data_IF_610749608223
#
_entry.id   IF_610749608223
#
_cell.length_a   1.000
_cell.length_b   1.000
_cell.length_c   1.000
_cell.angle_alpha   90.00
_cell.angle_beta   90.00
_cell.angle_gamma   90.00
#
_symmetry.space_group_name_H-M   'P 1'
#
loop_
_entity.id
_entity.type
_entity.pdbx_description
1 polymer ?
#
# COMPACT_ATOMS: atom_id res chain seq x y z
N UNK A 1 6.06 18.86 -3.27
CA UNK A 1 6.25 17.22 -4.37
C UNK A 1 6.79 16.46 -3.37
N UNK A 2 6.77 15.82 -2.43
CA UNK A 2 7.14 14.59 -1.25
C UNK A 2 7.55 13.21 -1.58
N UNK A 3 7.78 13.28 -3.27
CA UNK A 3 8.09 12.11 -3.85
C UNK A 3 9.34 12.55 -3.70
N UNK A 4 10.44 11.39 -3.75
CA UNK A 4 11.73 11.32 -4.09
C UNK A 4 11.35 10.53 -5.58
N UNK A 5 12.22 10.58 -6.67
CA UNK A 5 12.26 9.97 -7.78
C UNK A 5 12.79 8.17 -7.70
N UNK A 6 13.31 8.09 -6.83
CA UNK A 6 13.35 6.60 -6.56
C UNK A 6 12.60 5.82 -5.41
N UNK A 7 11.35 6.55 -4.77
CA UNK A 7 10.30 5.30 -4.41
C UNK A 7 11.28 5.49 -2.20
N UNK A 8 11.98 6.56 -2.36
CA UNK A 8 13.00 6.03 -0.70
C UNK A 8 12.35 7.97 0.04
N UNK A 9 12.35 7.58 1.24
CA UNK A 9 11.84 8.97 1.26
C UNK A 9 13.66 9.65 1.91
N UNK A 10 13.32 11.45 1.72
CA UNK A 10 14.03 12.08 2.14
C UNK A 10 14.25 11.26 3.70
N UNK A 11 16.30 11.67 3.87
CA UNK A 11 17.00 11.40 5.30
C UNK A 11 15.93 12.67 6.65
N UNK A 12 15.44 12.10 7.36
CA UNK A 12 14.65 12.67 8.33
C UNK A 12 12.96 13.51 7.86
N UNK A 13 12.62 12.88 6.36
CA UNK A 13 11.10 13.16 6.53
C UNK A 13 10.43 11.88 6.75
N UNK A 14 9.11 12.74 7.35
CA UNK A 14 7.92 11.47 7.42
C UNK A 14 7.80 10.32 6.73
N UNK A 15 7.57 9.36 6.80
CA UNK A 15 7.24 8.68 5.51
C UNK A 15 5.84 7.26 6.27
N UNK A 16 5.32 7.33 4.77
CA UNK A 16 4.12 6.29 5.24
C UNK A 16 4.70 4.93 4.82
N UNK A 17 4.29 3.36 5.61
CA UNK A 17 4.63 2.37 4.81
C UNK A 17 3.51 1.09 5.05
N UNK A 18 3.00 0.22 4.30
CA UNK A 18 2.60 -0.67 4.16
C UNK A 18 3.42 -1.58 5.32
N UNK A 19 2.74 -2.08 6.03
CA UNK A 19 2.96 -3.10 7.46
C UNK A 19 2.23 -4.35 8.12
N UNK A 20 3.09 -5.61 8.07
CA UNK A 20 1.66 -6.62 9.11
C UNK A 20 2.89 -6.96 9.78
N UNK A 21 2.32 -7.00 10.96
CA UNK A 21 2.66 -7.84 12.48
C UNK A 21 1.78 -9.01 12.60
N UNK A 22 3.10 -9.97 12.97
CA UNK A 22 2.47 -11.35 14.09
C UNK A 22 2.54 -10.68 15.24
N UNK A 23 1.23 -10.95 16.05
CA UNK A 23 0.67 -10.47 16.79
C UNK A 23 0.52 -11.57 18.01
N UNK A 24 1.20 -11.88 19.36
CA UNK A 24 0.88 -12.67 20.44
C UNK A 24 0.52 -12.29 21.64
N UNK A 25 -0.52 -12.98 21.71
CA UNK A 25 -1.61 -11.58 22.75
C UNK A 25 -1.71 -12.34 24.15
N UNK A 26 -0.47 -13.37 24.13
CA UNK A 26 -0.43 -14.03 25.52
C UNK A 26 1.12 -13.48 26.26
N UNK A 27 2.08 -13.82 25.21
CA UNK A 27 3.59 -12.74 25.19
C UNK A 27 3.11 -11.72 25.61
N UNK A 28 2.16 -10.62 24.84
CA UNK A 28 2.18 -9.24 24.59
C UNK A 28 2.96 -8.70 23.96
N UNK A 29 3.35 -9.46 22.33
CA UNK A 29 4.36 -8.89 21.41
C UNK A 29 3.54 -8.90 20.46
N UNK A 30 4.73 -7.82 19.47
CA UNK A 30 4.16 -7.83 18.02
C UNK A 30 5.67 -7.81 17.28
N UNK A 31 5.77 -8.52 16.50
CA UNK A 31 6.65 -9.25 15.53
C UNK A 31 6.50 -8.29 13.83
N UNK A 32 7.41 -7.52 13.56
CA UNK A 32 7.04 -7.04 12.09
C UNK A 32 7.68 -8.18 11.16
N UNK A 33 6.76 -8.88 10.40
CA UNK A 33 6.88 -9.94 9.35
C UNK A 33 6.95 -9.46 8.00
N UNK A 34 6.65 -8.30 7.68
CA UNK A 34 6.86 -7.95 6.62
C UNK A 34 6.75 -6.12 6.34
N UNK A 35 7.53 -4.98 5.66
CA UNK A 35 6.72 -4.01 5.56
C UNK A 35 7.52 -4.25 3.68
N UNK A 36 6.56 -2.68 3.24
CA UNK A 36 6.86 -2.04 2.05
C UNK A 36 6.82 -0.33 2.33
N UNK A 37 8.02 0.17 2.18
CA UNK A 37 8.54 1.45 2.11
C UNK A 37 8.10 2.01 0.95
N UNK A 38 6.80 2.99 0.63
CA UNK A 38 6.14 3.20 -0.33
C UNK A 38 7.09 4.93 -0.97
N UNK A 39 7.90 5.48 -0.41
CA UNK A 39 8.96 6.40 -0.89
C UNK A 39 7.76 7.72 -0.46
N UNK A 40 6.55 7.79 -0.09
CA UNK A 40 6.02 9.41 0.27
C UNK A 40 5.09 9.66 1.47
N UNK A 41 4.81 10.44 1.86
CA UNK A 41 4.03 10.46 3.42
C UNK A 41 2.72 10.29 3.28
N UNK A 42 1.93 9.68 3.67
CA UNK A 42 0.27 9.86 3.64
C UNK A 42 -0.21 10.48 4.82
N UNK A 43 -0.36 11.68 5.32
CA UNK A 43 -1.11 12.42 6.43
C UNK A 43 -2.16 12.05 7.16
N UNK A 44 -2.69 11.62 6.03
CA UNK A 44 -4.24 11.16 6.15
C UNK A 44 -4.02 9.93 4.94
N UNK A 45 -5.66 9.42 5.30
CA UNK A 45 -5.84 8.30 3.67
C UNK A 45 -4.95 7.25 3.81
N UNK A 46 -5.41 5.71 3.56
CA UNK A 46 -4.58 4.70 3.46
C UNK A 46 -5.77 3.71 3.90
N UNK A 47 -5.25 2.59 2.91
CA UNK A 47 -5.77 1.09 4.02
C UNK A 47 -4.89 0.39 3.16
N UNK A 48 -4.76 -0.95 3.74
CA UNK A 48 -3.80 -2.38 3.48
C UNK A 48 -4.68 -3.71 3.55
N UNK A 49 -4.87 -4.54 2.38
CA UNK A 49 -5.64 -5.61 2.68
C UNK A 49 -4.00 -7.35 1.72
N UNK A 50 -4.45 -7.60 2.63
CA UNK A 50 -3.88 -9.07 2.17
C UNK A 50 -4.81 -9.58 0.96
N UNK A 51 -4.67 -10.25 0.15
CA UNK A 51 -5.25 -10.62 -1.13
C UNK A 51 -5.26 -12.30 -0.84
N UNK A 52 -6.41 -12.80 -1.41
CA UNK A 52 -6.21 -14.19 -1.87
C UNK A 52 -5.05 -14.55 -3.04
N UNK A 53 -4.28 -15.21 -2.70
CA UNK A 53 -3.11 -15.37 -3.26
C UNK A 53 -2.03 -15.07 -2.51
N UNK A 54 -1.59 -14.09 -1.71
CA UNK A 54 -0.72 -13.54 -0.25
C UNK A 54 -0.25 -12.33 -1.17
N UNK A 55 -0.45 -11.73 -2.41
CA UNK A 55 -0.04 -10.60 -2.37
C UNK A 55 -0.52 -9.34 -1.50
N UNK A 56 -0.25 -8.41 -1.62
CA UNK A 56 -0.95 -6.88 -1.03
C UNK A 56 -0.96 -5.75 -1.72
N UNK A 57 -2.87 -5.72 -1.10
CA UNK A 57 -3.18 -4.41 -1.77
C UNK A 57 -3.47 -3.23 -1.13
N UNK A 58 -2.87 -1.76 -1.08
CA UNK A 58 -2.87 -0.84 -0.35
C UNK A 58 -3.22 0.03 -1.23
N UNK A 59 -3.62 1.39 -0.88
CA UNK A 59 -3.64 2.61 -1.24
C UNK A 59 -3.21 3.72 -0.27
N UNK A 60 -2.72 4.37 -0.70
CA UNK A 60 -1.85 5.74 -0.22
C UNK A 60 -2.37 7.01 -0.89
N UNK A 61 -2.74 8.27 -0.02
CA UNK A 61 -2.87 9.27 -0.63
C UNK A 61 -1.70 9.82 -0.16
N UNK A 62 -1.62 11.32 -0.86
CA UNK A 62 -0.28 12.10 -0.99
C UNK A 62 -0.84 13.32 -1.42
N UNK A 63 0.07 14.40 -1.06
CA UNK A 63 -0.39 15.99 -1.30
C UNK A 63 0.06 16.64 -2.01
N UNK A 64 -0.11 17.32 -3.35
CA UNK A 64 0.91 18.26 -3.97
C UNK A 64 1.52 17.42 -4.89
N UNK A 65 0.77 16.41 -5.81
CA UNK A 65 1.59 15.58 -6.81
C UNK A 65 0.44 15.57 -7.82
N UNK A 66 0.74 14.93 -9.28
CA UNK A 66 0.36 14.59 -10.44
C UNK A 66 -0.87 13.55 -9.83
N UNK A 67 -0.59 12.89 -9.15
CA UNK A 67 -1.80 11.62 -8.22
C UNK A 67 -1.91 12.24 -7.06
N UNK A 68 -2.92 12.32 -6.48
CA UNK A 68 -3.72 12.31 -5.19
C UNK A 68 -3.92 11.23 -4.35
N UNK A 69 -4.10 10.36 -5.03
CA UNK A 69 -4.09 8.72 -4.04
C UNK A 69 -3.20 7.44 -5.48
N UNK A 70 -2.84 6.59 -5.38
CA UNK A 70 -2.27 5.70 -5.57
C UNK A 70 -2.80 4.26 -4.75
N UNK A 71 -3.62 3.42 -5.96
CA UNK A 71 -3.64 1.88 -5.44
C UNK A 71 -2.89 1.20 -6.02
N UNK A 72 -2.01 0.45 -5.58
CA UNK A 72 -1.23 -0.95 -6.06
C UNK A 72 -1.39 -2.23 -5.05
N UNK A 73 -0.96 -3.28 -5.79
CA UNK A 73 -0.63 -4.69 -5.40
C UNK A 73 0.43 -4.59 -5.79
N UNK A 74 0.95 -5.56 -4.69
CA UNK A 74 2.46 -5.67 -4.27
C UNK A 74 2.75 -6.93 -4.29
N UNK A 75 3.81 -7.76 -4.61
CA UNK A 75 4.14 -8.87 -4.50
C UNK A 75 4.54 -9.07 -2.78
N UNK A 76 4.06 -10.31 -1.84
CA UNK A 76 4.69 -10.11 -0.44
C UNK A 76 5.70 -10.81 0.00
N UNK A 77 7.36 -10.42 -1.29
CA UNK A 77 8.69 -10.69 -0.62
C UNK A 77 9.34 -9.51 -0.30
N UNK A 78 10.41 -9.61 -0.20
CA UNK A 78 11.24 -8.33 0.04
C UNK A 78 11.92 -7.76 -0.90
N UNK A 79 11.52 -8.00 -2.36
CA UNK A 79 11.45 -6.85 -3.26
C UNK A 79 9.78 -6.53 -3.75
N UNK A 80 8.89 -6.63 -3.10
CA UNK A 80 7.83 -5.83 -3.15
C UNK A 80 7.26 -5.48 -4.78
N UNK A 81 7.48 -6.48 -5.48
CA UNK A 81 7.60 -5.82 -7.30
C UNK A 81 5.63 -5.41 -7.13
N UNK A 82 5.70 -4.34 -7.92
CA UNK A 82 4.13 -4.33 -8.41
C UNK A 82 3.66 -4.63 -9.33
N UNK A 83 2.39 -5.49 -8.87
CA UNK A 83 1.58 -5.78 -9.59
C UNK A 83 0.69 -5.43 -10.96
N UNK A 84 0.39 -4.57 -10.17
CA UNK A 84 -0.40 -3.85 -10.78
C UNK A 84 -0.11 -2.16 -10.12
N UNK A 85 -0.92 -0.92 -11.00
CA UNK A 85 -1.19 0.77 -10.12
C UNK A 85 -2.15 0.91 -10.80
N UNK A 86 -2.78 2.04 -9.89
CA UNK A 86 -3.95 2.57 -10.05
C UNK A 86 -3.35 4.42 -9.90
N UNK A 87 -3.34 5.24 -10.35
CA UNK A 87 -3.25 6.47 -10.24
C UNK A 87 -4.17 7.27 -10.34
N UNK A 88 -5.11 7.96 -9.35
CA UNK A 88 -6.17 8.61 -8.91
C UNK A 88 -5.40 10.12 -8.77
N UNK A 89 -6.12 10.89 -10.33
CA UNK A 89 -5.46 12.43 -10.12
C UNK A 89 -6.96 13.05 -9.67
N UNK A 90 -7.00 14.74 -9.25
CA UNK A 90 -7.64 15.47 -9.13
C UNK A 90 -8.69 15.04 -8.10
N UNK A 91 -8.66 13.90 -7.45
CA UNK A 91 -9.25 13.18 -6.01
C UNK A 91 -8.48 12.36 -5.54
N UNK A 92 -9.06 12.55 -3.99
CA UNK A 92 -8.38 11.47 -2.82
C UNK A 92 -9.06 10.66 -2.59
N UNK A 93 -8.67 8.76 -2.70
CA UNK A 93 -9.51 7.68 -2.62
C UNK A 93 -9.22 7.29 -1.36
N UNK A 94 -10.03 7.49 -0.22
CA UNK A 94 -10.23 7.58 0.87
C UNK A 94 -9.95 5.70 1.56
N UNK A 95 -10.28 4.90 1.05
CA UNK A 95 -10.16 3.52 0.96
C UNK A 95 -10.50 3.19 -0.44
N UNK A 96 -9.45 1.96 -0.74
CA UNK A 96 -9.39 1.14 -1.77
C UNK A 96 -10.56 -0.49 -1.33
N UNK A 97 -10.70 -0.99 -2.26
CA UNK A 97 -11.41 -2.70 -2.58
C UNK A 97 -11.49 -2.74 -3.29
N UNK A 98 -10.44 -4.35 -3.21
CA UNK A 98 -10.82 -5.34 -4.48
C UNK A 98 -11.99 -5.88 -4.34
N UNK A 99 -12.65 -5.04 -5.53
CA UNK A 99 -14.33 -6.16 -5.72
C UNK A 99 -13.97 -7.67 -6.53
N UNK A 100 -14.82 -8.44 -6.11
CA UNK A 100 -14.87 -10.22 -6.68
C UNK A 100 -15.30 -10.01 -8.20
N UNK A 101 -14.97 -10.85 -9.26
CA UNK A 101 -15.32 -10.57 -10.64
C UNK A 101 -17.32 -10.67 -10.27
N UNK A 102 -18.19 -10.04 -11.31
CA UNK A 102 -18.85 -10.15 -11.41
C UNK A 102 -19.59 -11.54 -12.28
N UNK A 103 -18.34 -11.93 -12.91
CA UNK A 103 -18.66 -13.42 -13.47
C UNK A 103 -17.77 -14.41 -12.85
N UNK A 104 -18.61 -15.22 -11.50
CA UNK A 104 -17.90 -15.82 -10.62
C UNK A 104 -17.41 -17.06 -12.04
N UNK A 105 -16.66 -18.02 -11.75
CA UNK A 105 -16.33 -18.83 -12.74
C UNK A 105 -15.41 -19.13 -14.33
N UNK A 106 -15.55 -17.51 -13.92
CA UNK A 106 -14.93 -17.36 -15.85
C UNK A 106 -13.27 -16.75 -15.21
N UNK A 107 -12.38 -17.66 -16.01
CA UNK A 107 -10.75 -17.39 -15.61
C UNK A 107 -10.63 -16.68 -17.44
N UNK A 108 -9.84 -15.24 -17.12
CA UNK A 108 -9.55 -14.78 -18.16
C UNK A 108 -8.02 -14.48 -18.15
#
# INVERSE_FOLDING_TARGET
DFRQPDGNCASGAPCSRATMFSIDEQAKTATLVWQHDVGVYAPFIGSIQVLPGGHVEYDIGTFGGAAQARVQEVTMDDAANVVWQLDVADSYVYRAFRIPSLYPGVQW
#
